data_IF_682150631667
#
_entry.id   IF_682150631667
#
_cell.length_a   1.000
_cell.length_b   1.000
_cell.length_c   1.000
_cell.angle_alpha   90.00
_cell.angle_beta   90.00
_cell.angle_gamma   90.00
#
_symmetry.space_group_name_H-M   'P 1'
#
loop_
_entity.id
_entity.type
_entity.pdbx_description
1 polymer ?
#
# COMPACT_ATOMS: atom_id res chain seq x y z
N UNK A 1 -27.63 11.52 -27.59
CA UNK A 1 -27.27 10.75 -26.79
C UNK A 1 -26.34 10.58 -25.57
N UNK A 2 -26.90 10.59 -24.67
CA UNK A 2 -26.39 11.44 -23.62
C UNK A 2 -25.21 9.82 -22.85
N UNK A 3 -23.30 9.51 -23.05
CA UNK A 3 -23.20 8.10 -22.81
C UNK A 3 -23.59 8.36 -21.18
N UNK A 4 -23.54 7.07 -20.23
CA UNK A 4 -23.85 7.26 -19.29
C UNK A 4 -22.00 7.10 -18.43
N UNK A 5 -21.64 7.86 -18.27
CA UNK A 5 -20.38 7.32 -17.57
C UNK A 5 -20.62 6.17 -16.77
N UNK A 6 -19.49 4.73 -16.78
CA UNK A 6 -19.47 3.74 -15.79
C UNK A 6 -18.96 4.08 -14.52
N UNK A 7 -19.92 3.96 -13.43
CA UNK A 7 -19.65 4.76 -11.86
C UNK A 7 -18.32 3.31 -11.21
N UNK A 8 -18.32 2.35 -12.45
CA UNK A 8 -17.41 1.26 -11.44
C UNK A 8 -15.64 1.47 -12.15
N UNK A 9 -14.99 2.40 -12.28
CA UNK A 9 -14.06 2.34 -13.16
C UNK A 9 -12.88 2.34 -12.16
N UNK A 10 -13.05 3.18 -11.12
CA UNK A 10 -12.19 3.61 -9.96
C UNK A 10 -12.56 2.47 -9.35
N UNK A 11 -13.36 1.30 -8.80
CA UNK A 11 -13.04 0.12 -7.91
C UNK A 11 -12.41 -0.86 -8.63
N UNK A 12 -11.22 -1.17 -7.64
CA UNK A 12 -10.16 -2.21 -8.28
C UNK A 12 -11.08 -3.50 -8.33
N UNK A 13 -11.38 -4.29 -9.48
CA UNK A 13 -11.27 -5.63 -9.69
C UNK A 13 -10.99 -6.79 -8.70
N UNK A 14 -11.80 -7.24 -8.11
CA UNK A 14 -11.68 -8.22 -7.05
C UNK A 14 -11.45 -9.57 -7.80
N UNK A 15 -10.19 -9.87 -7.93
CA UNK A 15 -9.84 -11.35 -8.84
C UNK A 15 -10.07 -12.48 -8.45
N UNK A 16 -9.84 -12.59 -6.94
CA UNK A 16 -9.51 -13.99 -5.86
C UNK A 16 -10.80 -13.40 -4.73
N UNK A 17 -12.11 -13.70 -5.39
CA UNK A 17 -13.18 -13.87 -4.31
C UNK A 17 -13.41 -12.71 -3.62
N UNK A 18 -13.27 -12.13 -2.54
CA UNK A 18 -13.56 -11.00 -1.99
C UNK A 18 -12.38 -9.85 -2.15
N UNK A 19 -11.26 -10.27 -2.44
CA UNK A 19 -9.85 -9.92 -2.24
C UNK A 19 -9.56 -9.59 -3.58
N UNK A 20 -8.70 -7.81 -4.46
CA UNK A 20 -8.17 -7.61 -5.60
C UNK A 20 -6.77 -8.46 -4.82
N UNK A 21 -6.42 -8.47 -6.63
CA UNK A 21 -4.78 -9.40 -6.49
C UNK A 21 -3.93 -8.02 -5.89
N UNK A 22 -3.93 -7.50 -5.41
CA UNK A 22 -3.11 -6.91 -4.66
C UNK A 22 -2.91 -6.99 -3.34
N UNK A 23 -4.40 -7.30 -2.69
CA UNK A 23 -4.96 -7.78 -1.54
C UNK A 23 -3.99 -9.00 -1.39
N UNK A 24 -4.59 -9.71 -1.95
CA UNK A 24 -4.11 -11.47 -2.09
C UNK A 24 -2.88 -11.49 -2.26
N UNK A 25 -1.78 -10.82 -3.10
CA UNK A 25 -0.33 -10.49 -3.04
C UNK A 25 0.00 -10.75 -1.78
N UNK A 26 -0.34 -9.29 -0.85
CA UNK A 26 0.07 -9.31 0.27
C UNK A 26 -0.18 -9.99 1.33
N UNK A 27 -1.33 -10.65 1.34
CA UNK A 27 -1.49 -11.95 2.63
C UNK A 27 -1.04 -13.08 2.27
N UNK A 28 -0.64 -13.24 0.91
CA UNK A 28 -0.55 -14.67 0.84
C UNK A 28 1.40 -14.51 0.66
N UNK A 29 1.99 -13.80 0.51
CA UNK A 29 3.29 -13.29 1.12
C UNK A 29 3.70 -13.06 2.49
N UNK A 30 2.54 -12.24 3.38
CA UNK A 30 2.84 -12.41 4.84
C UNK A 30 2.68 -14.14 5.39
N UNK A 31 1.42 -14.95 4.76
CA UNK A 31 1.27 -16.16 4.95
C UNK A 31 2.65 -17.27 4.57
N UNK A 32 3.24 -16.61 4.04
CA UNK A 32 4.37 -17.22 2.69
C UNK A 32 5.36 -17.19 4.05
N UNK A 33 6.02 -16.07 4.35
CA UNK A 33 6.68 -15.84 5.32
C UNK A 33 6.73 -16.40 6.68
N UNK A 34 5.37 -16.69 7.28
CA UNK A 34 5.41 -16.91 8.61
C UNK A 34 5.18 -18.18 8.42
N UNK A 35 4.85 -18.95 7.28
CA UNK A 35 4.58 -20.64 6.95
C UNK A 35 6.61 -20.60 7.03
N UNK A 36 6.93 -19.99 6.10
CA UNK A 36 8.72 -20.06 5.86
C UNK A 36 9.39 -20.11 8.22
N UNK A 37 8.77 -19.09 8.76
CA UNK A 37 8.81 -18.75 9.59
C UNK A 37 8.61 -19.64 11.09
N UNK A 38 7.25 -20.92 10.30
CA UNK A 38 7.08 -22.22 11.38
C UNK A 38 8.07 -23.39 11.08
N UNK A 39 8.19 -23.61 9.58
CA UNK A 39 9.32 -24.64 9.58
C UNK A 39 10.86 -24.22 10.33
N UNK A 40 11.05 -23.07 10.22
CA UNK A 40 12.52 -22.57 11.00
C UNK A 40 12.41 -23.17 12.52
N UNK A 41 11.65 -22.25 13.06
CA UNK A 41 11.13 -22.21 14.76
C UNK A 41 10.39 -23.00 15.20
N UNK A 42 9.81 -23.65 14.78
CA UNK A 42 9.14 -25.09 14.98
C UNK A 42 7.83 -24.65 15.71
N UNK A 43 7.09 -23.30 15.73
CA UNK A 43 6.32 -22.76 16.26
C UNK A 43 6.88 -22.55 18.21
N UNK A 44 8.07 -22.51 18.06
CA UNK A 44 8.23 -22.18 19.75
C UNK A 44 7.81 -20.76 20.25
N UNK A 45 7.87 -20.06 21.13
CA UNK A 45 7.54 -19.06 21.51
C UNK A 45 8.42 -17.88 20.72
N UNK A 46 9.57 -17.77 20.20
CA UNK A 46 10.08 -16.97 19.49
C UNK A 46 8.98 -16.91 18.23
N UNK A 47 8.84 -17.82 17.63
CA UNK A 47 7.44 -17.72 16.05
C UNK A 47 6.54 -16.78 16.12
N UNK A 48 5.45 -16.93 17.43
CA UNK A 48 4.66 -15.97 17.46
C UNK A 48 5.13 -14.37 17.67
N UNK A 49 6.15 -14.65 18.75
CA UNK A 49 6.66 -12.85 18.59
C UNK A 49 7.33 -12.37 17.43
N UNK A 50 7.37 -12.85 16.51
CA UNK A 50 8.03 -12.24 14.93
C UNK A 50 6.74 -12.56 14.22
N UNK A 51 5.93 -13.77 14.38
CA UNK A 51 4.73 -13.97 13.28
C UNK A 51 3.75 -12.78 13.41
N UNK A 52 3.70 -12.70 14.65
CA UNK A 52 2.18 -11.83 15.14
C UNK A 52 2.59 -10.22 14.32
N UNK A 53 3.67 -9.52 14.65
CA UNK A 53 4.23 -8.51 14.11
C UNK A 53 4.04 -8.55 12.45
N UNK A 54 4.60 -9.57 12.04
CA UNK A 54 4.66 -9.84 10.47
C UNK A 54 3.25 -10.13 9.82
N UNK A 55 2.36 -10.95 10.42
CA UNK A 55 1.03 -10.71 10.12
C UNK A 55 0.16 -9.69 9.95
N UNK A 56 0.22 -9.01 11.02
CA UNK A 56 -0.59 -7.33 11.38
C UNK A 56 -0.11 -6.76 10.29
N UNK A 57 1.58 -6.28 10.17
CA UNK A 57 1.73 -5.57 9.01
C UNK A 57 1.20 -6.21 7.82
N UNK A 58 1.78 -7.11 7.17
CA UNK A 58 1.05 -7.86 6.02
C UNK A 58 -0.60 -7.19 5.80
N UNK A 59 -1.48 -7.45 6.67
CA UNK A 59 -2.79 -7.51 6.86
C UNK A 59 -3.07 -5.48 6.96
N UNK A 60 -2.57 -5.32 7.51
CA UNK A 60 -2.42 -3.82 7.45
C UNK A 60 -2.46 -2.99 6.13
N UNK A 61 -1.13 -3.48 5.18
CA UNK A 61 -0.86 -2.84 4.06
C UNK A 61 -1.72 -3.87 2.70
N UNK A 62 -2.21 -5.11 3.11
CA UNK A 62 -4.08 -5.38 2.16
C UNK A 62 -4.64 -4.91 2.77
N UNK A 63 -5.54 -3.93 3.86
CA UNK A 63 -6.73 -3.54 4.16
C UNK A 63 -6.72 -2.38 4.58
N UNK A 64 -5.21 -1.45 5.02
CA UNK A 64 -5.77 -0.26 5.81
C UNK A 64 -5.93 0.45 4.55
N UNK A 65 -6.97 1.31 4.50
CA UNK A 65 -6.55 2.57 3.91
C UNK A 65 -6.67 3.90 5.03
N UNK A 66 -5.81 5.01 4.29
CA UNK A 66 -5.88 6.20 4.85
C UNK A 66 -6.56 7.37 3.08
N UNK A 67 -7.42 8.38 3.58
CA UNK A 67 -7.89 9.22 3.13
C UNK A 67 -8.40 9.09 1.49
N UNK A 68 -8.77 7.17 1.51
CA UNK A 68 -9.42 6.64 0.14
C UNK A 68 -8.24 5.95 -0.48
N UNK A 69 -7.21 6.50 -0.20
CA UNK A 69 -5.87 5.57 -0.67
C UNK A 69 -4.90 4.63 0.14
N UNK A 70 -4.76 3.47 -0.22
CA UNK A 70 -4.21 2.33 -0.31
C UNK A 70 -2.78 2.49 0.92
N UNK A 71 -2.51 1.92 1.91
CA UNK A 71 -1.44 2.06 2.52
C UNK A 71 -0.21 2.34 1.87
N UNK A 72 -0.06 1.13 1.09
CA UNK A 72 1.13 0.79 0.27
C UNK A 72 1.60 2.52 -0.37
N UNK A 73 0.42 2.87 -1.21
CA UNK A 73 0.64 4.31 -2.07
C UNK A 73 0.83 5.17 -1.09
N UNK A 74 0.48 5.31 -0.09
CA UNK A 74 0.83 5.82 1.06
C UNK A 74 2.23 6.47 1.79
N UNK A 75 2.58 5.38 1.73
CA UNK A 75 4.18 5.09 2.06
C UNK A 75 5.01 5.55 1.19
N UNK A 76 4.48 5.15 -0.09
CA UNK A 76 5.44 5.09 -1.13
C UNK A 76 5.36 7.32 -1.93
N UNK A 77 4.10 7.28 -1.57
CA UNK A 77 4.46 9.26 -1.30
C UNK A 77 5.20 9.53 -0.15
N UNK A 78 5.09 9.33 1.04
CA UNK A 78 5.81 9.13 2.09
C UNK A 78 7.18 9.64 2.30
N UNK A 79 7.59 8.08 0.96
CA UNK A 79 9.15 8.29 0.67
C UNK A 79 9.57 8.95 0.04
N UNK A 80 9.07 9.08 -1.14
CA UNK A 80 9.02 10.52 -2.22
C UNK A 80 8.99 11.61 -1.18
N UNK A 81 8.02 11.76 -0.64
CA UNK A 81 8.21 13.51 -0.44
C UNK A 81 9.39 13.41 0.88
N UNK A 82 9.45 12.33 1.49
CA UNK A 82 10.77 12.30 2.64
C UNK A 82 12.44 12.68 1.71
N UNK A 83 12.33 11.97 0.70
CA UNK A 83 13.50 11.43 -0.51
C UNK A 83 14.13 13.26 -0.65
N UNK A 84 12.75 13.60 -1.59
CA UNK A 84 13.04 14.34 -2.63
C UNK A 84 13.56 15.96 -1.83
N UNK A 85 14.36 16.65 -2.93
CA UNK A 85 15.13 18.26 -2.48
C UNK A 85 13.73 19.00 -2.70
N UNK A 86 13.43 19.99 -1.51
CA UNK A 86 12.45 20.65 -1.67
C UNK A 86 12.60 21.56 -2.29
N UNK A 87 12.71 21.91 -3.23
CA UNK A 87 12.66 23.58 -4.35
C UNK A 87 11.78 23.87 -4.30
N UNK A 88 11.78 25.27 -3.50
CA UNK A 88 11.03 26.10 -3.11
C UNK A 88 11.56 27.63 -4.09
N UNK A 89 11.18 27.55 -5.70
CA UNK A 89 11.39 28.41 -6.06
C UNK A 89 10.11 29.84 -6.25
N UNK A 90 11.23 30.68 -5.52
CA UNK A 90 9.80 32.03 -5.04
C UNK A 90 9.98 32.94 -6.73
N UNK A 91 8.62 32.89 -7.60
CA UNK A 91 8.52 33.48 -8.83
C UNK A 91 8.21 34.82 -8.52
N UNK A 92 8.35 35.78 -9.02
CA UNK A 92 8.35 37.49 -8.25
C UNK A 92 7.29 37.79 -9.43
N UNK A 93 6.15 38.25 -9.64
CA UNK A 93 5.27 38.48 -10.59
C UNK A 93 5.42 39.55 -11.42
N UNK A 94 6.50 39.84 -11.62
CA UNK A 94 6.80 41.90 -12.26
C UNK A 94 7.75 40.29 -13.70
N UNK A 95 8.03 39.32 -13.92
CA UNK A 95 9.02 39.58 -15.11
C UNK A 95 8.04 40.04 -16.49
N UNK A 96 7.62 41.05 -16.33
CA UNK A 96 7.56 41.62 -18.26
C UNK A 96 8.42 41.47 -18.65
N UNK A 97 8.17 40.80 -19.96
CA UNK A 97 9.18 40.93 -21.04
C UNK A 97 8.28 41.74 -22.05
N UNK A 98 9.69 42.68 -22.14
CA UNK A 98 9.14 44.35 -23.17
C UNK A 98 9.86 43.24 -24.19
#
# INVERSE_FOLDING_TARGET
MRFQIPQFIETEVKLVGPFTLKQFIWIASGAGIDYLLFLTLKGGIWFWVLAIPISTIALALAFLKIDDEPLLNYIVYFINYSLRTKKYMFRKDNDKII
#
